data_IF_920808417074
#
_entry.id   IF_920808417074
#
_cell.length_a   1.000
_cell.length_b   1.000
_cell.length_c   1.000
_cell.angle_alpha   90.00
_cell.angle_beta   90.00
_cell.angle_gamma   90.00
#
_symmetry.space_group_name_H-M   'P 1'
#
loop_
_entity.id
_entity.type
_entity.pdbx_description
1 polymer ?
#
# COMPACT_ATOMS: atom_id res chain seq x y z
N UNK A 1 10.50 -11.57 -12.69
CA UNK A 1 9.95 -11.25 -11.14
C UNK A 1 9.39 -12.54 -10.45
N UNK A 2 9.24 -12.98 -8.99
CA UNK A 2 8.74 -13.76 -8.98
C UNK A 2 7.17 -13.18 -8.25
N UNK A 3 5.98 -13.98 -8.47
CA UNK A 3 4.70 -13.42 -8.02
C UNK A 3 4.67 -13.65 -6.69
N UNK A 4 3.68 -11.45 -6.53
CA UNK A 4 3.75 -11.37 -4.94
C UNK A 4 3.26 -12.59 -4.39
N UNK A 5 3.30 -13.08 -3.37
CA UNK A 5 2.83 -13.87 -2.07
C UNK A 5 2.63 -13.20 -0.75
N UNK A 6 1.83 -14.09 -0.15
CA UNK A 6 1.66 -13.60 1.32
C UNK A 6 2.96 -14.21 2.25
N UNK A 7 3.70 -14.66 2.24
CA UNK A 7 5.33 -15.45 3.15
C UNK A 7 5.22 -14.65 3.89
N UNK A 8 5.11 -13.23 3.95
CA UNK A 8 5.94 -12.34 4.92
C UNK A 8 4.84 -11.87 5.87
N UNK A 9 3.50 -11.89 5.57
CA UNK A 9 2.07 -11.63 6.17
C UNK A 9 1.45 -12.79 6.89
N UNK A 10 1.89 -14.34 6.45
CA UNK A 10 1.73 -15.39 7.16
C UNK A 10 2.59 -16.00 8.10
N UNK A 11 4.30 -15.10 8.25
CA UNK A 11 4.70 -15.53 9.12
C UNK A 11 4.64 -14.02 10.25
N UNK A 12 4.21 -13.15 10.28
CA UNK A 12 3.65 -12.37 11.39
C UNK A 12 2.53 -12.82 11.79
N UNK A 13 1.80 -13.56 11.18
CA UNK A 13 0.64 -13.65 11.26
C UNK A 13 0.83 -15.25 12.54
N UNK A 14 1.87 -16.10 11.97
CA UNK A 14 2.24 -17.24 13.03
C UNK A 14 3.17 -16.35 14.27
N UNK A 15 3.41 -15.36 14.36
CA UNK A 15 3.89 -14.75 15.59
C UNK A 15 3.04 -14.11 16.69
N UNK A 16 1.40 -13.97 16.00
CA UNK A 16 0.32 -13.52 16.88
C UNK A 16 -0.11 -12.21 16.44
N UNK A 17 0.61 -11.74 15.37
CA UNK A 17 0.23 -10.33 14.45
C UNK A 17 -1.43 -10.56 13.84
N UNK A 18 -1.92 -9.93 14.63
CA UNK A 18 -3.22 -10.03 13.76
C UNK A 18 -3.86 -9.21 12.89
N UNK A 19 -3.44 -7.53 12.73
CA UNK A 19 -3.52 -6.85 11.99
C UNK A 19 -2.18 -6.70 11.44
N UNK A 20 -1.76 -6.45 10.07
CA UNK A 20 -0.65 -6.56 9.06
C UNK A 20 -1.23 -5.66 7.82
N UNK A 21 -0.44 -3.96 8.06
CA UNK A 21 -0.43 -3.38 7.03
C UNK A 21 0.61 -3.44 6.00
N UNK A 22 0.24 -3.33 4.68
CA UNK A 22 1.34 -3.26 3.65
C UNK A 22 1.36 -1.89 3.61
N UNK A 23 2.65 -0.91 2.88
CA UNK A 23 2.79 0.48 3.02
C UNK A 23 3.90 0.36 2.13
N UNK A 24 3.62 1.32 0.84
CA UNK A 24 4.83 1.88 0.19
C UNK A 24 4.32 3.33 -0.46
N UNK A 25 5.07 3.74 -0.99
CA UNK A 25 5.61 4.98 -1.32
C UNK A 25 5.63 5.24 -3.07
N UNK A 26 4.83 6.72 -3.34
CA UNK A 26 5.42 7.24 -4.70
C UNK A 26 5.69 8.58 -4.83
N UNK A 27 6.38 9.06 -5.74
CA UNK A 27 6.46 10.35 -5.88
C UNK A 27 8.05 10.87 -5.26
N UNK A 28 8.66 9.33 -4.33
CA UNK A 28 10.05 9.83 -4.01
C UNK A 28 11.11 10.52 -5.19
N UNK A 29 11.13 9.66 -6.20
CA UNK A 29 12.09 10.01 -7.74
C UNK A 29 11.34 11.39 -8.42
N UNK A 30 10.30 11.87 -8.10
CA UNK A 30 9.92 13.18 -8.87
C UNK A 30 10.53 14.42 -8.67
N UNK A 31 10.70 14.98 -9.85
CA UNK A 31 11.13 16.63 -9.72
C UNK A 31 10.12 17.40 -8.66
N UNK A 32 8.93 16.95 -8.85
CA UNK A 32 7.81 18.26 -8.50
C UNK A 32 6.32 17.55 -7.79
N UNK A 33 6.30 17.89 -6.70
CA UNK A 33 4.87 17.65 -6.22
C UNK A 33 5.38 16.84 -4.48
N UNK A 34 4.20 16.15 -4.26
CA UNK A 34 4.07 16.24 -3.07
C UNK A 34 5.12 13.97 -2.85
N UNK A 35 5.47 13.82 -1.64
CA UNK A 35 5.31 12.34 -1.53
C UNK A 35 4.42 12.05 -1.34
N UNK A 36 3.76 10.71 -1.15
CA UNK A 36 2.11 9.76 -0.48
C UNK A 36 2.58 8.40 -0.56
N UNK A 37 2.65 8.08 0.99
CA UNK A 37 2.66 6.88 1.04
C UNK A 37 0.95 6.30 1.12
N UNK A 38 0.93 5.00 1.00
CA UNK A 38 -0.52 4.15 1.06
C UNK A 38 -0.38 3.57 1.72
N UNK A 39 -1.24 3.46 2.98
CA UNK A 39 -1.15 2.28 4.14
C UNK A 39 -2.01 1.21 3.53
N UNK A 40 -2.21 -0.01 3.52
CA UNK A 40 -3.79 -0.78 3.59
C UNK A 40 -3.52 -2.18 4.42
N UNK A 41 -3.90 -2.36 5.52
CA UNK A 41 -4.77 -3.85 6.25
C UNK A 41 -5.33 -4.76 5.27
N UNK A 42 -4.47 -5.96 4.98
CA UNK A 42 -5.66 -6.81 4.49
C UNK A 42 -5.62 -7.99 5.25
N UNK A 43 -6.80 -8.23 5.37
CA UNK A 43 -7.56 -10.12 5.95
C UNK A 43 -6.93 -11.00 5.30
N UNK A 44 -5.94 -11.58 5.43
CA UNK A 44 -5.38 -12.83 4.17
C UNK A 44 -5.78 -13.97 4.04
N UNK A 45 -7.19 -14.27 4.98
CA UNK A 45 -7.94 -15.92 5.03
C UNK A 45 -8.38 -14.98 3.92
N UNK A 46 -9.02 -13.83 4.10
CA UNK A 46 -10.52 -12.90 2.94
C UNK A 46 -10.28 -13.15 1.80
N UNK A 47 -9.15 -12.30 1.81
CA UNK A 47 -7.50 -12.62 0.49
C UNK A 47 -7.71 -13.51 -0.13
N UNK A 48 -6.77 -14.12 0.70
CA UNK A 48 -6.51 -15.91 0.07
C UNK A 48 -7.92 -16.85 -0.54
N UNK A 49 -8.78 -16.38 0.36
CA UNK A 49 -10.43 -17.15 -0.60
C UNK A 49 -10.61 -15.94 -1.69
N UNK A 50 -10.26 -15.23 -1.94
CA UNK A 50 -11.32 -14.20 -3.19
C UNK A 50 -10.27 -14.26 -4.03
N UNK A 51 -9.18 -14.20 -3.76
CA UNK A 51 -7.81 -14.52 -4.93
C UNK A 51 -8.20 -16.05 -5.55
N UNK A 52 -8.30 -17.23 -4.43
CA UNK A 52 -8.37 -18.37 -5.06
C UNK A 52 -9.63 -18.61 -6.18
N UNK A 53 -10.78 -17.77 -5.79
CA UNK A 53 -11.77 -17.76 -6.43
C UNK A 53 -12.05 -17.01 -7.85
N UNK A 54 -11.30 -15.79 -7.67
CA UNK A 54 -11.17 -14.79 -8.72
C UNK A 54 -10.20 -14.04 -8.94
N UNK A 55 -9.50 -14.49 -8.91
CA UNK A 55 -7.93 -14.19 -9.64
C UNK A 55 -7.22 -12.98 -9.20
N UNK A 56 -8.28 -11.89 -7.70
CA UNK A 56 -7.63 -10.86 -7.83
C UNK A 56 -6.31 -10.05 -7.85
N UNK A 57 -5.08 -11.11 -7.18
CA UNK A 57 -3.85 -11.07 -7.60
C UNK A 57 -3.42 -11.29 -8.67
N UNK A 58 -4.09 -12.21 -9.74
CA UNK A 58 -3.97 -12.02 -11.28
C UNK A 58 -3.88 -11.34 -11.80
N UNK A 59 -2.67 -10.32 -11.86
CA UNK A 59 -2.43 -9.03 -12.31
C UNK A 59 -2.31 -8.07 -11.35
N UNK A 60 -2.44 -7.67 -10.56
CA UNK A 60 -1.67 -7.41 -9.68
C UNK A 60 -0.09 -7.33 -9.78
N UNK A 61 0.58 -6.96 -10.69
CA UNK A 61 1.96 -6.91 -10.86
C UNK A 61 2.24 -5.39 -10.57
N UNK A 62 3.58 -4.77 -10.75
CA UNK A 62 3.70 -3.58 -10.19
C UNK A 62 3.00 -2.20 -10.79
N UNK A 63 2.62 -1.53 -10.23
CA UNK A 63 1.68 -0.77 -10.74
C UNK A 63 2.35 0.28 -12.08
N UNK A 64 3.51 0.11 -12.10
CA UNK A 64 4.81 0.95 -13.12
C UNK A 64 3.88 0.03 -14.34
N UNK A 65 3.40 -0.89 -14.67
CA UNK A 65 3.24 -1.70 -16.07
C UNK A 65 1.64 -1.69 -16.45
N UNK A 66 0.89 -0.74 -15.21
CA UNK A 66 -0.43 -0.68 -15.67
C UNK A 66 -0.90 1.02 -16.26
N UNK A 67 -1.94 1.22 -17.06
CA UNK A 67 -2.66 2.38 -17.76
C UNK A 67 -3.70 2.65 -16.61
N UNK A 68 -3.16 4.57 -16.45
CA UNK A 68 -4.12 4.78 -15.53
C UNK A 68 -5.43 4.29 -14.87
N UNK A 69 -6.19 3.79 -15.99
CA UNK A 69 -7.80 3.43 -15.96
C UNK A 69 -7.92 1.85 -15.45
N UNK A 70 -6.52 1.56 -15.98
CA UNK A 70 -6.38 0.03 -14.67
C UNK A 70 -6.22 0.21 -13.50
N UNK A 71 -5.55 1.31 -12.88
CA UNK A 71 -4.83 1.21 -11.60
C UNK A 71 -6.08 1.86 -10.74
N UNK A 72 -7.40 2.59 -11.46
CA UNK A 72 -8.90 2.81 -10.76
C UNK A 72 -9.36 2.03 -10.51
N UNK A 73 -9.34 1.11 -11.32
CA UNK A 73 -10.15 -0.27 -11.67
C UNK A 73 -9.48 -1.23 -10.52
N UNK A 74 -8.57 -1.21 -10.66
CA UNK A 74 -7.77 -2.36 -9.53
C UNK A 74 -7.79 -1.86 -7.99
N UNK A 75 -7.76 -0.28 -8.19
CA UNK A 75 -8.10 0.54 -6.75
C UNK A 75 -9.54 0.08 -6.22
N UNK A 76 -9.95 0.33 -7.07
CA UNK A 76 -11.80 0.05 -6.71
C UNK A 76 -12.20 -1.54 -5.92
N UNK A 77 -11.26 -2.28 -6.92
CA UNK A 77 -11.39 -3.76 -6.31
C UNK A 77 -10.60 -4.07 -4.68
N UNK A 78 -9.35 -3.56 -4.96
CA UNK A 78 -8.75 -3.76 -3.72
C UNK A 78 -9.20 -2.71 -2.43
N UNK A 79 -9.88 -1.62 -2.44
CA UNK A 79 -10.39 -0.91 -1.42
C UNK A 79 -11.31 -1.65 -0.79
N UNK A 80 -12.47 -2.63 -1.47
CA UNK A 80 -13.08 -2.93 -1.15
C UNK A 80 -13.08 -4.69 -0.64
N UNK A 81 -12.22 -5.19 -0.55
CA UNK A 81 -11.30 -6.25 0.19
C UNK A 81 -10.16 -5.98 1.37
N UNK A 82 -9.69 -4.68 1.27
CA UNK A 82 -9.16 -4.85 2.86
C UNK A 82 -10.09 -4.60 3.70
N UNK A 83 -9.41 -4.94 4.72
CA UNK A 83 -9.73 -4.28 6.27
C UNK A 83 -9.73 -2.63 6.53
N UNK A 84 -8.68 -1.84 5.99
CA UNK A 84 -8.76 -0.41 6.55
C UNK A 84 -7.75 -0.01 5.35
N UNK A 85 -7.48 1.31 4.54
CA UNK A 85 -6.79 1.80 4.26
C UNK A 85 -6.53 3.21 4.04
N UNK A 86 -5.17 4.08 4.37
CA UNK A 86 -4.99 5.02 4.59
C UNK A 86 -4.40 5.87 3.64
N UNK A 87 -3.98 6.83 2.98
CA UNK A 87 -2.98 8.13 2.73
C UNK A 87 -2.37 9.20 3.57
N UNK A 88 -0.77 9.00 3.34
CA UNK A 88 -0.63 9.72 3.86
C UNK A 88 0.46 10.82 3.23
N UNK A 89 -0.15 11.98 2.96
CA UNK A 89 0.45 13.07 2.44
C UNK A 89 1.82 14.17 2.81
N UNK A 90 2.73 14.10 2.20
CA UNK A 90 3.66 15.61 2.45
C UNK A 90 4.17 16.23 1.89
N UNK A 91 3.61 17.67 1.16
CA UNK A 91 4.48 18.45 -0.03
C UNK A 91 5.52 18.29 -0.05
N UNK A 92 5.74 19.21 -1.22
CA UNK A 92 7.44 19.77 -1.36
C UNK A 92 7.93 20.69 -0.58
N UNK A 93 6.67 21.60 0.29
CA UNK A 93 7.44 22.60 0.57
C UNK A 93 8.28 21.58 2.19
N UNK A 94 7.49 20.79 2.79
CA UNK A 94 8.23 19.95 3.69
C UNK A 94 9.23 19.15 3.20
N UNK A 95 9.05 18.76 2.09
CA UNK A 95 10.16 17.77 1.31
C UNK A 95 11.54 18.69 1.76
N UNK A 96 11.46 20.00 0.84
CA UNK A 96 12.68 21.44 0.94
C UNK A 96 12.94 21.40 2.45
N UNK A 97 12.39 21.53 3.68
CA UNK A 97 12.82 21.79 4.84
C UNK A 97 13.30 20.58 5.29
N UNK A 98 13.22 19.29 5.22
CA UNK A 98 13.12 18.39 6.61
C UNK A 98 14.03 17.03 5.40
N UNK A 99 14.00 17.44 4.43
CA UNK A 99 14.43 16.17 3.23
C UNK A 99 13.63 14.68 2.99
N UNK A 100 14.13 14.36 1.45
CA UNK A 100 12.98 13.52 1.10
C UNK A 100 13.31 12.63 1.99
N UNK A 101 13.81 11.70 2.64
CA UNK A 101 13.81 10.75 3.75
C UNK A 101 13.61 10.85 4.68
N UNK A 102 13.35 12.00 5.37
CA UNK A 102 12.43 12.49 6.63
C UNK A 102 10.82 12.22 6.18
N UNK A 103 10.88 13.42 5.08
CA UNK A 103 9.55 13.36 4.31
C UNK A 103 8.80 11.98 3.69
N UNK A 104 9.71 11.09 3.53
CA UNK A 104 8.85 9.75 3.29
C UNK A 104 8.75 8.97 4.47
N UNK A 105 9.78 8.96 4.76
CA UNK A 105 8.70 8.73 6.86
C UNK A 105 7.71 9.04 7.60
N UNK A 106 7.90 10.66 7.13
CA UNK A 106 6.83 11.14 7.84
C UNK A 106 5.25 11.07 6.76
N UNK A 107 5.18 10.56 5.49
CA UNK A 107 4.43 10.32 5.22
C UNK A 107 3.91 8.85 5.45
N UNK A 108 4.39 7.65 5.79
CA UNK A 108 4.71 6.52 5.92
C UNK A 108 3.55 6.74 7.38
N UNK A 109 4.32 7.46 7.76
CA UNK A 109 3.99 7.79 9.10
C UNK A 109 2.10 7.93 9.50
N UNK A 110 2.07 9.06 8.87
CA UNK A 110 0.98 9.94 8.40
C UNK A 110 0.07 8.68 8.17
N UNK A 111 0.13 7.93 7.14
CA UNK A 111 -0.49 7.10 6.36
C UNK A 111 -1.29 5.66 7.40
N UNK A 112 -0.12 5.06 8.36
CA UNK A 112 -0.60 4.31 9.47
C UNK A 112 -1.42 5.13 10.82
N UNK A 113 -1.11 6.63 11.03
CA UNK A 113 -1.61 7.10 11.74
C UNK A 113 -3.58 7.47 11.66
N UNK A 114 -3.38 7.58 10.33
CA UNK A 114 -4.53 7.49 9.53
C UNK A 114 -5.55 5.75 9.35
N UNK A 115 -5.06 5.03 9.78
CA UNK A 115 -6.00 3.64 10.08
C UNK A 115 -6.42 3.49 11.35
N UNK A 116 -7.99 2.76 11.32
CA UNK A 116 -8.73 3.01 12.28
C UNK A 116 -8.19 1.77 13.30
N UNK A 117 -7.38 1.15 13.34
CA UNK A 117 -6.80 -0.25 13.78
C UNK A 117 -5.25 -0.16 15.10
#
# INVERSE_FOLDING_TARGET
MKQPNFYQENKLRKRGFRFIAGLDEAGRGAWAGPIVAGAVIIEVDKVNKVDRVNGVLKGVKDSKLLTPKKREKFFEIIIRQVLDWSVGVVSEKVIDEIGIVKANKLAMKKALENLSF
#
